data_IF_037443538192
#
_entry.id   IF_037443538192
#
_cell.length_a   1.000
_cell.length_b   1.000
_cell.length_c   1.000
_cell.angle_alpha   90.00
_cell.angle_beta   90.00
_cell.angle_gamma   90.00
#
_symmetry.space_group_name_H-M   'P 1'
#
loop_
_entity.id
_entity.type
_entity.pdbx_description
1 polymer ?
#
# COMPACT_ATOMS: atom_id res chain seq x y z
N UNK A 1 -13.71 26.28 7.06
CA UNK A 1 -14.90 25.02 7.39
C UNK A 1 -15.52 24.90 5.93
N UNK A 2 -14.65 24.14 4.84
CA UNK A 2 -15.46 24.11 3.42
C UNK A 2 -16.19 22.24 2.99
N UNK A 3 -17.19 22.51 3.39
CA UNK A 3 -17.82 21.50 3.24
C UNK A 3 -17.68 20.37 2.27
N UNK A 4 -17.18 20.73 1.31
CA UNK A 4 -17.02 20.02 0.04
C UNK A 4 -15.44 20.28 -0.71
N UNK A 5 -14.72 20.41 -0.04
CA UNK A 5 -13.03 19.69 -0.22
C UNK A 5 -13.12 18.52 -0.06
N UNK A 6 -12.59 17.73 -0.65
CA UNK A 6 -12.49 16.37 -0.80
C UNK A 6 -11.08 16.09 0.22
N UNK A 7 -10.51 15.17 0.79
CA UNK A 7 -9.11 15.17 1.28
C UNK A 7 -8.76 14.06 0.69
N UNK A 8 -7.77 14.00 0.21
CA UNK A 8 -6.56 13.39 -0.05
C UNK A 8 -5.75 12.46 0.90
N UNK A 9 -6.81 11.21 1.24
CA UNK A 9 -5.89 10.35 2.36
C UNK A 9 -6.20 8.91 1.27
N UNK A 10 -5.11 8.15 2.66
CA UNK A 10 -4.75 7.17 2.11
C UNK A 10 -4.96 6.10 2.84
N UNK A 11 -6.01 4.82 3.15
CA UNK A 11 -6.17 4.10 4.43
C UNK A 11 -6.14 2.64 3.76
N UNK A 12 -5.27 1.92 4.50
CA UNK A 12 -5.58 0.10 4.76
C UNK A 12 -6.05 -0.04 6.15
N UNK A 13 -7.26 -0.75 6.10
CA UNK A 13 -7.58 -1.21 7.40
C UNK A 13 -7.53 -3.00 7.16
N UNK A 14 -6.92 -4.00 8.22
CA UNK A 14 -6.45 -5.38 8.01
C UNK A 14 -7.99 -5.50 9.49
N UNK A 15 -8.67 -6.22 9.61
CA UNK A 15 -9.23 -6.89 10.62
C UNK A 15 -9.29 -8.35 10.23
N UNK A 16 -8.50 -9.09 11.45
CA UNK A 16 -7.87 -10.49 11.78
C UNK A 16 -8.45 -11.22 12.92
N UNK A 17 -8.10 -12.26 13.30
CA UNK A 17 -8.10 -13.04 14.78
C UNK A 17 -7.25 -12.30 15.33
N UNK A 18 -7.70 -11.65 16.50
CA UNK A 18 -6.69 -11.15 17.56
C UNK A 18 -6.73 -9.90 17.14
N UNK A 19 -6.70 -9.14 15.77
CA UNK A 19 -5.71 -7.87 15.55
C UNK A 19 -6.98 -7.01 14.64
N UNK A 20 -7.05 -5.72 15.18
CA UNK A 20 -6.89 -4.30 13.95
C UNK A 20 -6.26 -3.91 13.76
N UNK A 21 -5.85 -3.97 12.70
CA UNK A 21 -4.59 -2.58 12.27
C UNK A 21 -4.93 -1.73 11.03
N UNK A 22 -4.76 -0.77 11.23
CA UNK A 22 -5.13 0.50 10.45
C UNK A 22 -3.17 1.05 10.02
N UNK A 23 -3.14 1.64 9.12
CA UNK A 23 -2.26 2.08 7.92
C UNK A 23 -3.00 3.33 7.56
N UNK A 24 -2.60 4.60 7.41
CA UNK A 24 -2.74 5.89 7.28
C UNK A 24 -1.93 6.09 6.26
N UNK A 25 -1.75 6.84 5.14
CA UNK A 25 -0.97 7.36 3.89
C UNK A 25 0.73 6.78 4.07
N UNK A 26 0.68 5.53 4.34
CA UNK A 26 1.68 4.39 4.22
C UNK A 26 2.68 5.31 5.01
N UNK A 27 2.09 5.43 6.43
CA UNK A 27 3.08 6.18 7.56
C UNK A 27 2.98 6.11 8.76
N UNK A 28 1.35 6.46 9.14
CA UNK A 28 0.68 5.90 10.67
C UNK A 28 0.79 4.89 10.44
N UNK A 29 1.00 3.84 11.35
CA UNK A 29 0.20 2.68 12.02
C UNK A 29 -0.07 2.38 13.28
N UNK A 30 -1.10 2.38 13.25
CA UNK A 30 -2.00 1.83 14.23
C UNK A 30 -2.65 0.13 14.26
N UNK A 31 -2.25 -0.35 15.66
CA UNK A 31 -2.68 -1.47 15.78
C UNK A 31 -3.50 -2.21 17.24
N UNK A 32 -4.30 -2.75 17.08
CA UNK A 32 -5.16 -3.28 18.73
C UNK A 32 -5.09 -4.44 18.84
N UNK A 33 -4.62 -5.25 19.78
CA UNK A 33 -4.25 -6.45 20.20
C UNK A 33 -5.37 -6.90 21.38
N UNK A 34 -5.90 -5.97 22.22
CA UNK A 34 -6.96 -6.91 23.13
C UNK A 34 -5.73 -5.60 24.56
N UNK A 35 -4.88 -4.99 24.37
CA UNK A 35 -4.44 -4.41 25.39
C UNK A 35 -3.86 -2.98 25.15
N UNK A 36 -5.52 -2.20 24.21
CA UNK A 36 -5.63 -0.81 23.56
C UNK A 36 -4.72 -0.76 22.45
N UNK A 37 -4.92 0.45 22.03
CA UNK A 37 -4.26 0.91 20.54
C UNK A 37 -3.02 1.24 20.69
N UNK A 38 -2.28 0.62 20.13
CA UNK A 38 -0.97 1.07 19.95
C UNK A 38 -0.31 1.67 18.85
N UNK A 39 0.33 2.79 18.62
CA UNK A 39 1.11 3.50 17.74
C UNK A 39 2.44 3.15 17.17
N UNK A 40 3.21 2.58 15.82
CA UNK A 40 4.20 2.25 15.99
C UNK A 40 5.10 3.88 15.67
N UNK A 41 6.25 4.06 15.96
CA UNK A 41 7.23 4.77 15.75
C UNK A 41 7.77 4.95 14.45
N UNK A 42 7.82 6.25 14.16
CA UNK A 42 7.47 6.95 12.88
C UNK A 42 9.62 7.13 12.83
N UNK A 43 10.35 6.52 12.06
CA UNK A 43 11.96 6.96 11.64
C UNK A 43 11.93 8.38 10.87
N UNK A 44 12.17 8.85 12.03
CA UNK A 44 12.50 10.43 12.00
C UNK A 44 13.05 10.80 10.49
N UNK A 45 14.26 10.16 10.40
CA UNK A 45 14.95 10.57 8.97
C UNK A 45 14.34 9.47 7.90
N UNK A 46 13.27 8.65 7.36
CA UNK A 46 12.53 7.96 6.80
C UNK A 46 12.02 9.23 5.83
N UNK A 47 12.26 8.75 4.51
CA UNK A 47 12.20 10.15 3.49
C UNK A 47 10.53 9.31 2.48
N UNK A 48 9.49 10.26 2.51
CA UNK A 48 8.42 9.93 1.69
C UNK A 48 8.46 9.05 0.75
N UNK A 49 9.58 9.64 0.06
CA UNK A 49 9.75 8.62 -1.17
C UNK A 49 10.44 6.65 -0.45
N UNK A 50 10.51 6.64 0.74
CA UNK A 50 10.94 5.26 1.08
C UNK A 50 9.83 4.41 1.49
N UNK A 51 8.82 5.56 2.82
CA UNK A 51 7.88 5.38 3.28
C UNK A 51 6.53 4.84 1.90
N UNK A 52 6.39 5.39 1.00
CA UNK A 52 5.61 5.07 0.04
C UNK A 52 6.00 4.07 -1.11
N UNK A 53 7.63 3.20 -1.09
CA UNK A 53 7.91 1.82 -1.66
C UNK A 53 8.96 2.40 -2.46
N UNK A 54 8.99 3.38 -3.12
CA UNK A 54 9.53 3.67 -4.55
C UNK A 54 11.33 3.29 -4.53
N UNK A 55 11.54 3.45 -3.32
CA UNK A 55 12.96 3.04 -3.37
C UNK A 55 12.92 1.78 -3.09
N UNK A 56 12.18 0.94 -2.44
CA UNK A 56 12.31 -0.39 -2.56
C UNK A 56 11.90 -1.21 -3.76
N UNK A 57 11.40 -0.28 -4.38
CA UNK A 57 10.65 -0.76 -5.59
C UNK A 57 11.82 -0.77 -7.18
N UNK A 58 12.02 0.23 -6.67
CA UNK A 58 14.17 0.48 -7.53
C UNK A 58 15.16 -0.11 -7.41
N UNK A 59 15.11 -1.07 -6.26
CA UNK A 59 16.38 -1.31 -5.73
C UNK A 59 15.98 -2.62 -6.20
N UNK A 60 14.71 -3.33 -5.49
CA UNK A 60 14.11 -4.51 -5.97
C UNK A 60 14.38 -5.14 -7.77
N UNK A 61 13.93 -3.78 -8.46
CA UNK A 61 14.79 -4.10 -9.98
C UNK A 61 15.64 -3.94 -10.28
N UNK A 62 16.87 -3.59 -9.57
CA UNK A 62 18.56 -3.69 -10.02
C UNK A 62 19.06 -4.79 -9.75
N UNK A 63 18.32 -4.96 -8.38
CA UNK A 63 18.65 -6.38 -7.99
C UNK A 63 18.22 -7.93 -9.08
N UNK A 64 17.11 -7.67 -9.44
CA UNK A 64 16.15 -8.79 -10.05
C UNK A 64 17.30 -8.58 -11.62
N UNK A 65 17.52 -7.55 -12.01
CA UNK A 65 18.42 -7.60 -13.62
C UNK A 65 19.99 -8.26 -12.91
N UNK A 66 19.91 -7.31 -11.83
CA UNK A 66 21.81 -8.18 -11.44
C UNK A 66 22.11 -9.68 -11.09
N UNK A 67 21.02 -10.16 -10.37
CA UNK A 67 21.09 -11.79 -10.48
C UNK A 67 20.13 -12.44 -11.52
N UNK A 68 19.39 -11.98 -12.20
CA UNK A 68 18.95 -12.45 -13.09
C UNK A 68 17.47 -13.63 -12.94
N UNK A 69 16.98 -12.65 -11.93
CA UNK A 69 15.76 -13.25 -11.76
C UNK A 69 14.60 -12.60 -11.99
N UNK A 70 13.33 -12.86 -11.76
CA UNK A 70 11.96 -12.78 -12.07
C UNK A 70 11.53 -11.71 -11.25
N UNK A 71 10.96 -10.46 -11.80
CA UNK A 71 10.79 -9.20 -10.45
C UNK A 71 9.09 -9.66 -9.94
N UNK A 72 8.89 -9.51 -8.77
CA UNK A 72 7.68 -9.84 -7.95
C UNK A 72 6.35 -9.66 -9.04
N UNK A 73 6.31 -8.12 -9.64
CA UNK A 73 5.52 -7.69 -10.87
C UNK A 73 5.65 -7.50 -12.08
N UNK A 74 6.11 -9.07 -12.35
CA UNK A 74 6.62 -9.50 -13.94
C UNK A 74 5.13 -10.38 -14.54
N UNK A 75 5.29 -10.59 -15.82
CA UNK A 75 4.56 -11.13 -16.41
C UNK A 75 3.01 -10.91 -15.92
N UNK A 76 2.25 -12.09 -15.70
CA UNK A 76 1.04 -11.90 -15.08
C UNK A 76 0.83 -11.13 -14.13
N UNK A 77 1.56 -11.25 -13.04
CA UNK A 77 1.32 -10.01 -11.75
C UNK A 77 1.05 -9.02 -12.50
N UNK A 78 1.86 -8.59 -13.53
CA UNK A 78 1.84 -7.12 -14.08
C UNK A 78 0.41 -6.51 -14.50
N UNK A 79 -0.39 -7.40 -15.11
CA UNK A 79 -1.70 -7.59 -15.64
C UNK A 79 -2.96 -8.16 -14.83
N UNK A 80 -2.36 -8.58 -13.85
CA UNK A 80 -3.41 -8.87 -13.06
C UNK A 80 -4.55 -8.02 -12.02
N UNK A 81 -4.07 -6.65 -11.40
CA UNK A 81 -5.24 -5.68 -10.85
C UNK A 81 -5.70 -5.00 -12.44
N UNK A 82 -4.87 -4.88 -13.57
CA UNK A 82 -5.38 -3.91 -14.87
C UNK A 82 -6.36 -4.88 -15.45
N UNK A 83 -6.68 -6.48 -15.21
CA UNK A 83 -7.67 -7.48 -15.87
C UNK A 83 -9.14 -6.95 -14.70
N UNK A 84 -9.13 -6.58 -13.70
CA UNK A 84 -9.94 -6.51 -12.94
C UNK A 84 -10.59 -5.31 -12.60
N UNK A 85 -9.91 -4.01 -13.36
CA UNK A 85 -10.52 -2.69 -13.44
C UNK A 85 -11.45 -2.85 -14.50
N UNK A 86 -10.22 -3.71 -15.37
CA UNK A 86 -11.64 -3.72 -17.26
C UNK A 86 -12.29 -4.14 -16.68
N UNK A 87 -12.65 -5.32 -16.03
CA UNK A 87 -14.23 -5.81 -16.19
C UNK A 87 -14.97 -4.95 -14.72
N UNK A 88 -14.11 -4.22 -13.97
CA UNK A 88 -15.40 -3.47 -12.92
C UNK A 88 -15.80 -2.00 -14.26
N UNK A 89 -15.09 -1.55 -15.32
CA UNK A 89 -15.54 -0.32 -16.11
C UNK A 89 -16.31 -1.02 -17.06
N UNK A 90 -16.22 -2.34 -17.82
CA UNK A 90 -16.86 -2.73 -18.66
C UNK A 90 -18.59 -2.75 -18.08
N UNK A 91 -18.92 -3.34 -16.61
CA UNK A 91 -19.76 -3.45 -15.45
C UNK A 91 -20.33 -2.10 -15.70
N UNK A 92 -19.90 -1.16 -15.57
CA UNK A 92 -20.50 0.76 -15.24
C UNK A 92 -20.97 0.64 -16.42
N UNK A 93 -20.55 0.99 -17.57
CA UNK A 93 -21.33 0.73 -18.94
C UNK A 93 -22.72 -0.08 -18.91
N UNK A 94 -22.76 -0.68 -18.57
CA UNK A 94 -24.00 -1.34 -18.58
C UNK A 94 -25.22 -0.85 -17.70
#
# INVERSE_FOLDING_TARGET
MHRRAGSQRETVQAVTDGALIDITDMREWREERGQGVVHKPIPGWQSTLEQRGFVGCARHFIECVQNQTVPQTAGEQAVLAQRIVDKNLARCDE
#
